data_IF_694640900480
#
_entry.id   IF_694640900480
#
_cell.length_a   1.000
_cell.length_b   1.000
_cell.length_c   1.000
_cell.angle_alpha   90.00
_cell.angle_beta   90.00
_cell.angle_gamma   90.00
#
_symmetry.space_group_name_H-M   'P 1'
#
loop_
_entity.id
_entity.type
_entity.pdbx_description
1 polymer ?
#
# COMPACT_ATOMS: atom_id res chain seq x y z
N UNK A 1 12.67 25.06 15.57
CA UNK A 1 12.96 24.54 14.10
C UNK A 1 12.62 22.31 14.33
N UNK A 2 12.79 22.60 15.51
CA UNK A 2 13.19 20.86 15.88
C UNK A 2 11.71 20.10 15.52
N UNK A 3 10.42 20.75 16.24
CA UNK A 3 9.00 20.34 16.43
C UNK A 3 8.61 20.15 14.68
N UNK A 4 8.83 20.42 13.26
CA UNK A 4 9.06 20.45 12.08
C UNK A 4 9.65 19.26 11.55
N UNK A 5 11.39 19.06 12.27
CA UNK A 5 12.09 18.07 11.82
C UNK A 5 11.41 16.82 12.30
N UNK A 6 10.82 16.84 13.67
CA UNK A 6 10.58 16.01 14.00
C UNK A 6 9.34 15.21 13.43
N UNK A 7 8.17 16.17 13.21
CA UNK A 7 6.71 15.82 12.13
C UNK A 7 7.05 14.81 10.85
N UNK A 8 8.63 15.22 10.28
CA UNK A 8 9.26 15.15 9.07
C UNK A 8 9.63 13.19 9.46
N UNK A 9 9.93 12.94 10.38
CA UNK A 9 10.62 11.83 10.81
C UNK A 9 9.66 11.20 11.75
N UNK A 10 8.07 11.38 11.32
CA UNK A 10 6.88 10.54 11.60
C UNK A 10 6.56 9.88 10.81
N UNK A 11 6.79 10.36 9.07
CA UNK A 11 6.28 9.96 8.40
C UNK A 11 6.86 8.50 7.88
N UNK A 12 5.85 7.52 7.54
CA UNK A 12 6.36 6.33 7.02
C UNK A 12 6.32 6.18 6.05
N UNK A 13 7.19 6.85 5.18
CA UNK A 13 7.54 6.77 3.62
C UNK A 13 8.41 5.13 3.14
N UNK A 14 8.10 4.88 1.95
CA UNK A 14 8.94 3.77 1.65
C UNK A 14 10.45 3.86 1.61
N UNK A 15 10.70 5.30 1.56
CA UNK A 15 12.44 5.59 0.93
C UNK A 15 13.21 5.12 2.70
N UNK A 16 12.85 5.41 3.70
CA UNK A 16 13.00 4.88 4.99
C UNK A 16 13.59 3.26 4.85
N UNK A 17 14.59 3.23 5.53
CA UNK A 17 14.78 1.33 5.99
C UNK A 17 15.65 1.34 7.71
N UNK A 18 15.42 0.69 8.38
CA UNK A 18 13.51 -0.16 8.62
C UNK A 18 12.19 0.52 8.41
N UNK A 19 11.63 0.16 7.58
CA UNK A 19 10.18 1.21 7.65
C UNK A 19 9.12 -0.10 8.51
N UNK A 20 9.34 -0.16 9.56
CA UNK A 20 8.36 -1.41 10.62
C UNK A 20 6.68 -0.46 10.65
N UNK A 21 6.68 1.11 11.06
CA UNK A 21 6.43 1.97 11.44
C UNK A 21 4.79 1.95 10.24
N UNK A 22 5.12 1.77 9.01
CA UNK A 22 4.51 1.73 7.84
C UNK A 22 3.07 0.36 8.04
N UNK A 23 4.20 -1.03 8.59
CA UNK A 23 3.00 -2.21 8.91
C UNK A 23 2.28 -1.70 9.90
N UNK A 24 2.43 -0.99 10.88
CA UNK A 24 1.76 -1.50 11.82
C UNK A 24 0.19 -0.19 11.52
N UNK A 25 1.33 1.00 10.84
CA UNK A 25 0.04 2.31 10.61
C UNK A 25 -1.14 1.74 9.61
N UNK A 26 -0.92 0.54 8.36
CA UNK A 26 -1.58 0.36 7.39
C UNK A 26 -2.24 -0.65 8.37
N UNK A 27 -1.76 -1.91 9.39
CA UNK A 27 -2.54 -2.54 10.26
C UNK A 27 -3.72 -1.86 11.03
N UNK A 28 -3.34 -0.46 11.76
CA UNK A 28 -4.18 0.05 12.34
C UNK A 28 -5.55 0.77 11.69
N UNK A 29 -5.10 1.22 10.48
CA UNK A 29 -6.40 1.42 9.45
C UNK A 29 -7.16 0.93 9.02
N UNK A 30 -6.65 -0.91 8.58
CA UNK A 30 -7.69 -1.93 8.23
C UNK A 30 -8.43 -2.10 9.19
N UNK A 31 -7.87 -2.05 10.78
CA UNK A 31 -8.74 -2.70 11.95
C UNK A 31 -10.03 -1.67 12.37
N UNK A 32 -9.39 -0.45 11.98
CA UNK A 32 -9.65 1.10 12.54
C UNK A 32 -11.36 0.87 11.31
N UNK A 33 -11.27 0.43 10.45
CA UNK A 33 -12.03 0.72 8.97
C UNK A 33 -12.59 -0.49 8.96
N UNK A 34 -12.25 -1.63 9.71
CA UNK A 34 -12.80 -3.35 9.18
C UNK A 34 -12.80 -3.65 7.35
N UNK A 35 -11.71 -2.96 7.40
CA UNK A 35 -11.26 -3.08 5.48
C UNK A 35 -11.31 -4.91 5.44
N UNK A 36 -12.20 -5.35 4.53
CA UNK A 36 -11.66 -6.75 3.90
C UNK A 36 -10.06 -6.74 3.33
N UNK A 37 -10.05 -5.86 2.92
CA UNK A 37 -8.79 -5.95 1.80
C UNK A 37 -7.87 -4.43 1.80
N UNK A 38 -7.07 -4.48 0.95
CA UNK A 38 -5.58 -3.56 0.79
C UNK A 38 -5.33 -3.40 -0.57
N UNK A 39 -6.04 -2.43 -1.18
CA UNK A 39 -5.27 -2.15 -2.61
C UNK A 39 -4.04 -1.01 -2.10
N UNK A 40 -2.48 -1.73 -2.64
CA UNK A 40 -1.62 -0.87 -2.42
C UNK A 40 -0.75 -0.55 -3.86
N UNK A 41 -1.42 1.02 -4.52
CA UNK A 41 -0.94 1.67 -5.60
C UNK A 41 0.12 2.35 -5.26
N UNK A 42 0.76 2.04 -6.24
CA UNK A 42 2.85 2.69 -7.09
C UNK A 42 2.42 3.37 -8.54
N UNK A 43 3.19 4.23 -7.94
CA UNK A 43 3.34 5.09 -9.26
C UNK A 43 4.96 4.26 -10.00
N UNK A 44 4.57 3.03 -11.50
CA UNK A 44 6.09 3.06 -11.99
C UNK A 44 6.89 3.31 -12.04
N UNK A 45 7.77 2.35 -12.14
CA UNK A 45 9.38 2.88 -11.24
C UNK A 45 9.45 3.64 -10.26
N UNK A 46 8.40 3.51 -9.10
CA UNK A 46 9.23 3.88 -7.89
C UNK A 46 9.62 2.70 -7.09
N UNK A 47 10.81 2.52 -7.22
CA UNK A 47 11.68 1.58 -6.65
C UNK A 47 11.55 1.00 -5.15
N UNK A 48 11.11 2.06 -4.12
CA UNK A 48 11.27 2.23 -2.72
C UNK A 48 9.80 1.31 -2.42
N UNK A 49 8.61 1.43 -3.29
CA UNK A 49 7.26 0.71 -2.95
C UNK A 49 7.26 -0.38 -3.84
N UNK A 50 8.26 -0.98 -4.66
CA UNK A 50 8.15 -2.34 -5.27
C UNK A 50 8.90 -3.08 -4.67
N UNK A 51 9.83 -2.73 -4.06
CA UNK A 51 11.38 -3.39 -2.83
C UNK A 51 10.69 -3.67 -1.92
N UNK A 52 9.95 -2.73 -1.12
CA UNK A 52 9.50 -2.75 0.42
C UNK A 52 9.07 -4.54 0.66
N UNK A 53 9.64 -4.87 1.49
CA UNK A 53 8.67 -5.91 2.63
C UNK A 53 7.47 -5.76 3.25
N UNK A 54 6.80 -4.66 3.36
CA UNK A 54 5.40 -4.33 3.78
C UNK A 54 4.07 -5.48 2.85
N UNK A 55 4.84 -5.78 1.24
CA UNK A 55 3.97 -6.34 0.55
C UNK A 55 3.56 -7.64 0.90
N UNK A 56 5.03 -8.24 1.30
CA UNK A 56 5.02 -9.67 1.53
C UNK A 56 4.36 -10.15 2.87
N UNK A 57 4.74 -9.17 3.87
CA UNK A 57 4.07 -9.28 5.68
C UNK A 57 2.41 -8.88 5.63
N UNK A 58 2.36 -8.24 4.62
CA UNK A 58 0.73 -7.79 4.66
C UNK A 58 -0.05 -8.82 4.04
N UNK A 59 0.66 -9.96 2.90
CA UNK A 59 0.12 -11.21 2.03
C UNK A 59 0.62 -12.63 3.89
N UNK A 60 1.85 -12.21 5.04
CA UNK A 60 1.22 -12.91 5.87
C UNK A 60 0.38 -12.75 6.97
N UNK A 61 -0.62 -11.71 6.64
CA UNK A 61 -2.09 -11.26 7.49
C UNK A 61 -3.04 -11.71 6.75
N UNK A 62 -4.13 -12.00 7.93
CA UNK A 62 -5.62 -12.76 6.97
C UNK A 62 -5.94 -11.38 6.07
N UNK A 63 -5.31 -10.55 5.79
CA UNK A 63 -5.86 -9.80 4.64
C UNK A 63 -5.11 -9.40 3.53
N UNK A 64 -6.41 -9.66 2.54
CA UNK A 64 -5.94 -9.77 0.89
C UNK A 64 -5.38 -8.27 0.57
N UNK A 65 -4.28 -8.78 -0.19
CA UNK A 65 -3.79 -7.48 -0.95
C UNK A 65 -3.71 -7.64 -2.77
N UNK A 66 -3.92 -6.09 -3.21
CA UNK A 66 -4.06 -5.68 -4.21
C UNK A 66 -2.65 -4.87 -4.77
N UNK A 67 -1.70 -5.56 -5.38
CA UNK A 67 -0.59 -4.20 -5.70
C UNK A 67 -1.15 -3.91 -7.28
N UNK A 68 -1.12 -2.83 -7.79
CA UNK A 68 -1.18 -2.02 -8.72
C UNK A 68 -0.01 -1.16 -9.39
N UNK A 69 0.53 -1.47 -10.03
CA UNK A 69 1.60 -0.59 -10.59
C UNK A 69 1.06 -0.03 -11.93
N UNK A 70 0.97 1.87 -12.14
CA UNK A 70 0.38 2.42 -12.96
C UNK A 70 1.58 3.75 -13.27
N UNK A 71 1.08 4.05 -14.17
CA UNK A 71 1.99 5.52 -14.67
C UNK A 71 0.08 6.40 -15.01
N UNK A 72 0.47 7.88 -15.02
CA UNK A 72 -0.42 9.07 -15.66
C UNK A 72 -1.25 8.55 -16.73
N UNK A 73 -0.93 7.58 -17.71
CA UNK A 73 -1.77 7.01 -18.81
C UNK A 73 -2.84 5.89 -18.27
N UNK A 74 -4.10 6.35 -19.78
CA UNK A 74 -4.97 5.59 -19.50
C UNK A 74 -4.79 4.00 -19.98
N UNK A 75 -3.69 3.98 -20.41
CA UNK A 75 -3.58 2.24 -21.55
C UNK A 75 -4.14 1.39 -20.63
N UNK A 76 -3.19 1.32 -19.12
CA UNK A 76 -3.48 0.22 -18.63
C UNK A 76 -4.99 0.80 -17.95
N UNK A 77 -6.20 1.46 -17.95
CA UNK A 77 -7.06 1.37 -17.00
C UNK A 77 -8.20 0.19 -16.88
N UNK A 78 -8.32 0.08 -18.24
CA UNK A 78 -9.14 -1.23 -18.45
C UNK A 78 -8.40 -2.63 -17.53
N UNK A 79 -7.21 -2.81 -17.73
CA UNK A 79 -6.76 -3.87 -16.76
C UNK A 79 -6.89 -3.84 -15.54
N UNK A 80 -6.73 -2.44 -14.97
CA UNK A 80 -6.73 -2.21 -13.63
C UNK A 80 -7.79 -2.42 -12.87
N UNK A 81 -9.14 -2.32 -13.93
CA UNK A 81 -10.46 -2.34 -13.64
C UNK A 81 -11.02 -3.90 -13.11
N UNK A 82 -10.56 -4.17 -14.82
CA UNK A 82 -10.72 -5.87 -14.02
C UNK A 82 -10.57 -5.99 -12.84
N UNK A 83 -8.94 -6.20 -12.51
CA UNK A 83 -8.24 -6.89 -11.42
C UNK A 83 -9.11 -5.99 -9.98
N UNK A 84 -9.47 -5.18 -9.95
CA UNK A 84 -9.83 -4.12 -9.03
C UNK A 84 -11.27 -4.90 -8.87
N UNK A 85 -12.22 -5.31 -9.89
CA UNK A 85 -13.43 -5.84 -10.30
C UNK A 85 -13.52 -7.32 -9.23
N UNK A 86 -12.27 -8.40 -9.74
CA UNK A 86 -11.95 -9.76 -9.34
C UNK A 86 -11.65 -9.37 -7.65
N UNK A 87 -11.10 -8.33 -7.76
CA UNK A 87 -10.62 -8.44 -6.14
C UNK A 87 -11.78 -7.95 -5.23
N UNK A 88 -12.54 -7.26 -5.80
CA UNK A 88 -13.78 -6.93 -4.79
C UNK A 88 -14.98 -7.91 -4.91
N UNK A 89 -14.82 -9.02 -6.27
CA UNK A 89 -15.58 -9.44 -6.17
C UNK A 89 -15.38 -11.54 -5.13
N UNK A 90 -13.87 -11.21 -4.72
CA UNK A 90 -14.01 -12.40 -3.81
C UNK A 90 -14.26 -12.04 -2.26
N UNK A 91 -14.95 -10.80 -1.85
CA UNK A 91 -15.12 -10.32 -0.76
C UNK A 91 -16.59 -10.33 -0.77
N UNK A 92 -17.74 -10.97 -1.84
CA UNK A 92 -18.98 -11.43 -1.69
C UNK A 92 -19.36 -12.85 -1.43
#
# INVERSE_FOLDING_TARGET
>A
MHAIEDRCFQIDCTIFTPNQGRLAHIGEIVKKNQADGVIQYGLQFCQPFLMEAVVRALKETCVPVLQIDTDYRMEDAGRIKARAEAFVGMHR
#
